data_IF_539835243712
#
_entry.id   IF_539835243712
#
_cell.length_a   1.000
_cell.length_b   1.000
_cell.length_c   1.000
_cell.angle_alpha   90.00
_cell.angle_beta   90.00
_cell.angle_gamma   90.00
#
_symmetry.space_group_name_H-M   'P 1'
#
loop_
_entity.id
_entity.type
_entity.pdbx_description
1 polymer ?
#
# COMPACT_ATOMS: atom_id res chain seq x y z
N UNK A 1 -8.04 14.47 -7.35
CA UNK A 1 -8.89 13.70 -6.44
C UNK A 1 -9.68 12.62 -6.79
N UNK A 2 -9.56 11.48 -6.32
CA UNK A 2 -10.82 10.50 -7.02
C UNK A 2 -11.62 10.57 -6.26
N UNK A 3 -12.69 10.33 -6.78
CA UNK A 3 -13.96 9.96 -6.22
C UNK A 3 -13.82 9.14 -5.20
N UNK A 4 -13.07 7.90 -5.09
CA UNK A 4 -12.71 6.64 -4.35
C UNK A 4 -12.12 6.93 -2.93
N UNK A 5 -11.06 7.46 -3.55
CA UNK A 5 -10.27 8.20 -2.18
C UNK A 5 -10.92 9.29 -1.04
N UNK A 6 -12.03 10.23 -2.04
CA UNK A 6 -12.76 10.64 -1.46
C UNK A 6 -13.67 10.12 -0.48
N UNK A 7 -14.37 9.17 -0.66
CA UNK A 7 -15.12 7.85 -0.43
C UNK A 7 -14.61 7.20 1.04
N UNK A 8 -12.88 6.69 0.97
CA UNK A 8 -12.37 6.59 2.29
C UNK A 8 -12.41 6.86 3.27
N UNK A 9 -11.36 8.49 2.54
CA UNK A 9 -11.59 9.49 4.09
C UNK A 9 -12.56 9.95 4.65
N UNK A 10 -13.52 9.75 3.92
CA UNK A 10 -15.08 9.83 4.65
C UNK A 10 -15.01 8.49 5.34
N UNK A 11 -15.10 7.57 5.30
CA UNK A 11 -15.01 6.20 6.02
C UNK A 11 -13.97 6.47 7.09
N UNK A 12 -13.12 6.77 6.60
CA UNK A 12 -11.97 6.94 7.51
C UNK A 12 -11.88 7.70 8.98
N UNK A 13 -12.22 9.13 8.61
CA UNK A 13 -12.86 9.62 9.70
C UNK A 13 -14.31 9.62 10.16
N UNK A 14 -15.17 8.75 9.55
CA UNK A 14 -15.75 8.20 10.64
C UNK A 14 -16.26 7.05 11.68
N UNK A 15 -15.15 6.20 11.66
CA UNK A 15 -14.64 5.55 12.23
C UNK A 15 -13.36 5.49 13.21
N UNK A 16 -12.45 6.24 12.66
CA UNK A 16 -11.30 6.87 12.93
C UNK A 16 -11.38 8.04 13.81
N UNK A 17 -11.51 8.97 13.53
CA UNK A 17 -11.54 10.27 14.13
C UNK A 17 -11.39 11.07 13.04
N UNK A 18 -11.41 12.74 13.27
CA UNK A 18 -10.48 13.29 12.26
C UNK A 18 -9.16 13.69 11.91
N UNK A 19 -8.24 13.03 12.82
CA UNK A 19 -6.81 12.56 12.43
C UNK A 19 -6.41 11.99 12.02
N UNK A 20 -7.21 11.04 11.51
CA UNK A 20 -6.84 9.06 10.53
C UNK A 20 -6.53 9.79 9.06
N UNK A 21 -5.04 9.71 8.64
CA UNK A 21 -4.84 9.63 7.27
C UNK A 21 -5.11 8.23 7.03
N UNK A 22 -5.29 7.85 5.72
CA UNK A 22 -4.94 6.74 4.68
C UNK A 22 -3.51 6.20 4.88
N UNK A 23 -2.68 7.42 4.63
CA UNK A 23 -1.43 6.68 4.64
C UNK A 23 -0.69 6.17 5.46
N UNK A 24 -1.39 6.22 6.81
CA UNK A 24 -0.95 5.09 8.09
C UNK A 24 -2.13 4.23 8.67
N UNK A 25 -3.25 4.34 7.96
CA UNK A 25 -4.22 3.59 9.00
C UNK A 25 -5.23 2.29 7.45
N UNK A 26 -4.89 2.71 6.22
CA UNK A 26 -5.98 2.05 5.31
C UNK A 26 -4.79 1.24 4.76
N UNK A 27 -5.29 -0.15 4.53
CA UNK A 27 -4.95 -1.18 3.62
C UNK A 27 -6.05 -1.45 3.20
N UNK A 28 -5.58 -1.93 1.53
CA UNK A 28 -6.44 -1.71 0.10
C UNK A 28 -5.56 -3.18 -0.56
N UNK A 29 -6.97 -3.18 -1.40
CA UNK A 29 -6.76 -4.71 -2.18
C UNK A 29 -7.39 -3.90 -3.64
N UNK A 30 -6.45 -3.89 -4.90
CA UNK A 30 -6.57 -3.40 -5.84
C UNK A 30 -6.74 -4.38 -6.85
N UNK A 31 -7.72 -4.69 -7.85
CA UNK A 31 -7.57 -5.41 -9.05
C UNK A 31 -7.18 -4.99 -10.47
N UNK A 32 -7.52 -3.76 -10.25
CA UNK A 32 -7.44 -2.31 -11.55
C UNK A 32 -6.56 -1.28 -11.09
N UNK A 33 -6.24 -0.82 -12.81
CA UNK A 33 -5.49 0.21 -12.57
C UNK A 33 -6.38 2.08 -12.05
N UNK A 34 -7.48 1.78 -11.83
CA UNK A 34 -8.51 2.72 -11.51
C UNK A 34 -8.74 3.05 -10.63
N UNK A 35 -8.04 2.00 -9.34
CA UNK A 35 -7.43 2.34 -8.24
C UNK A 35 -6.19 2.46 -7.65
N UNK A 36 -5.37 3.10 -8.74
CA UNK A 36 -3.96 3.53 -8.12
C UNK A 36 -3.85 4.59 -7.30
N UNK A 37 -4.65 5.81 -7.75
CA UNK A 37 -4.50 7.20 -7.15
C UNK A 37 -5.09 6.69 -5.14
N UNK A 38 -5.83 5.40 -5.35
CA UNK A 38 -6.13 4.76 -4.01
C UNK A 38 -4.87 4.12 -3.40
N UNK A 39 -4.46 3.15 -4.08
CA UNK A 39 -3.39 2.07 -3.93
C UNK A 39 -2.59 3.39 -3.32
N UNK A 40 -1.85 4.15 -4.13
CA UNK A 40 -0.73 4.94 -3.43
C UNK A 40 -0.91 5.93 -1.94
N UNK A 41 -2.43 6.63 -2.38
CA UNK A 41 -2.98 6.86 -0.81
C UNK A 41 -3.13 6.23 0.29
N UNK A 42 -3.74 4.81 0.58
CA UNK A 42 -2.92 4.01 1.66
C UNK A 42 -1.89 3.56 2.15
N UNK A 43 -1.97 3.13 3.70
CA UNK A 43 -0.47 2.92 4.09
C UNK A 43 0.16 1.72 3.48
N UNK A 44 -0.60 0.67 2.72
CA UNK A 44 -0.54 -0.39 1.96
C UNK A 44 -1.28 -0.98 1.14
N UNK A 45 -0.81 -1.05 -0.06
CA UNK A 45 -1.93 -1.95 -1.04
C UNK A 45 -1.70 -3.01 -1.78
N UNK A 46 -2.45 -4.01 -1.86
CA UNK A 46 -2.23 -5.15 -2.86
C UNK A 46 -2.88 -5.43 -3.99
N UNK A 47 -1.65 -5.75 -5.24
CA UNK A 47 -2.00 -5.45 -6.19
C UNK A 47 -1.85 -7.09 -6.61
N UNK A 48 -3.39 -7.56 -7.28
CA UNK A 48 -3.17 -9.11 -7.58
C UNK A 48 -2.97 -9.05 -9.27
N UNK A 49 -2.80 -8.16 -9.75
CA UNK A 49 -2.42 -8.24 -11.03
C UNK A 49 -1.63 -6.82 -11.45
N UNK A 50 -0.72 -6.84 -11.98
CA UNK A 50 0.17 -5.60 -13.03
C UNK A 50 -0.30 -6.09 -14.46
N UNK A 51 -1.88 -5.11 -14.93
CA UNK A 51 -2.62 -5.10 -15.84
C UNK A 51 -2.04 -3.95 -16.47
N UNK A 52 -1.24 -2.98 -16.05
CA UNK A 52 -0.99 -1.77 -17.12
C UNK A 52 0.45 -1.21 -16.61
N UNK A 53 0.61 -0.47 -17.55
CA UNK A 53 1.99 -0.05 -17.97
C UNK A 53 2.51 1.12 -16.50
N UNK A 54 1.39 1.86 -16.18
CA UNK A 54 1.04 2.46 -14.83
C UNK A 54 1.07 2.18 -13.89
N UNK A 55 0.65 0.99 -13.43
CA UNK A 55 0.42 0.13 -12.32
C UNK A 55 2.78 -0.31 -11.85
N UNK A 56 2.68 -0.64 -13.49
CA UNK A 56 4.53 -1.19 -13.64
C UNK A 56 5.22 -0.32 -13.22
N UNK A 57 5.01 0.87 -13.41
CA UNK A 57 6.12 2.06 -13.59
C UNK A 57 6.25 2.71 -12.27
N UNK A 58 4.93 2.40 -11.79
CA UNK A 58 4.56 2.78 -10.36
C UNK A 58 5.74 1.73 -9.25
N UNK A 59 5.56 0.26 -9.61
CA UNK A 59 6.59 -0.28 -8.81
C UNK A 59 7.78 -0.11 -8.81
N UNK A 60 8.19 -0.13 -10.13
CA UNK A 60 9.80 0.23 -10.50
C UNK A 60 9.92 1.04 -9.83
N UNK A 61 9.38 2.30 -9.83
CA UNK A 61 10.05 3.61 -9.00
C UNK A 61 10.10 3.52 -7.81
N UNK A 62 9.17 2.39 -7.06
CA UNK A 62 8.67 2.83 -5.63
C UNK A 62 9.89 1.49 -5.31
N UNK A 63 10.15 0.38 -6.32
CA UNK A 63 11.32 -0.69 -5.82
C UNK A 63 12.94 0.18 -6.19
N UNK A 64 13.04 0.80 -7.31
CA UNK A 64 14.03 1.74 -7.63
C UNK A 64 14.42 2.77 -5.91
N UNK A 65 13.20 3.27 -5.71
CA UNK A 65 13.72 4.23 -4.34
C UNK A 65 13.86 3.30 -3.14
N UNK A 66 13.90 1.99 -3.03
CA UNK A 66 14.31 1.41 -1.98
C UNK A 66 15.45 0.75 -2.15
N UNK A 67 15.76 0.12 -3.63
CA UNK A 67 17.14 -0.21 -3.93
C UNK A 67 18.19 0.64 -3.68
N UNK A 68 17.89 1.84 -3.51
CA UNK A 68 19.15 2.82 -3.20
C UNK A 68 19.07 3.15 -1.59
N UNK A 69 18.60 2.30 -0.61
CA UNK A 69 18.82 2.44 1.07
C UNK A 69 20.77 1.99 0.71
N UNK A 70 21.54 2.95 0.66
CA UNK A 70 23.00 2.87 0.73
C UNK A 70 22.63 4.29 2.06
N UNK A 71 22.57 4.08 3.45
CA UNK A 71 23.32 4.16 4.72
C UNK A 71 23.30 5.84 4.46
N UNK A 72 21.91 6.35 4.54
CA UNK A 72 21.54 7.75 4.77
C UNK A 72 20.51 8.36 5.74
N UNK A 73 20.62 8.35 6.53
CA UNK A 73 19.70 8.57 7.72
C UNK A 73 19.08 9.93 7.44
N UNK A 74 18.88 10.38 6.39
CA UNK A 74 17.86 11.80 6.10
C UNK A 74 17.15 11.88 5.18
N UNK A 75 17.14 11.44 4.64
CA UNK A 75 16.32 10.80 3.09
C UNK A 75 14.62 9.61 3.68
N UNK A 76 13.93 10.06 4.86
CA UNK A 76 13.02 9.13 5.42
C UNK A 76 11.54 9.86 4.50
N UNK A 77 11.45 11.36 4.94
CA UNK A 77 10.49 11.79 4.47
C UNK A 77 9.73 12.20 2.96
N UNK A 78 10.27 11.84 2.36
CA UNK A 78 10.09 11.39 0.47
C UNK A 78 9.26 10.25 0.52
N UNK A 79 9.96 9.49 0.69
CA UNK A 79 9.12 7.51 1.12
C UNK A 79 8.03 7.70 1.53
N UNK A 80 7.43 8.41 2.93
CA UNK A 80 6.12 8.57 3.54
C UNK A 80 5.33 9.45 2.52
N UNK A 81 5.14 9.78 1.34
CA UNK A 81 4.29 10.32 0.61
C UNK A 81 3.70 9.07 0.13
N UNK A 82 4.04 8.20 -0.06
CA UNK A 82 3.20 7.33 -1.20
C UNK A 82 2.80 5.74 -0.13
N UNK A 83 2.40 5.03 -0.16
CA UNK A 83 1.23 3.97 0.22
C UNK A 83 2.62 3.09 -0.38
N UNK A 84 3.12 1.98 0.83
CA UNK A 84 3.08 0.66 -0.09
C UNK A 84 3.03 -0.38 -1.10
N UNK A 85 3.34 -0.75 -1.76
CA UNK A 85 2.60 -1.03 -2.90
C UNK A 85 3.23 -3.12 -3.20
N UNK A 86 2.27 -3.92 -2.60
CA UNK A 86 2.39 -5.28 -2.83
C UNK A 86 1.95 -5.59 -3.50
N UNK A 87 2.81 -6.38 -5.29
CA UNK A 87 2.37 -7.19 -6.47
C UNK A 87 2.25 -8.59 -5.95
N UNK A 88 1.16 -9.21 -5.67
CA UNK A 88 0.72 -10.63 -5.29
C UNK A 88 0.55 -11.15 -6.40
N UNK A 89 0.10 -10.82 -7.66
CA UNK A 89 0.13 -11.87 -8.90
C UNK A 89 0.79 -10.68 -10.10
N UNK A 90 1.82 -11.37 -10.69
CA UNK A 90 2.43 -10.64 -12.18
C UNK A 90 2.92 -11.89 -13.26
N UNK A 91 2.05 -12.58 -13.28
CA UNK A 91 2.45 -13.60 -14.66
C UNK A 91 3.46 -13.42 -15.82
N UNK A 92 4.32 -12.02 -15.82
CA UNK A 92 4.71 -11.84 -16.95
C UNK A 92 5.90 -11.91 -16.20
N UNK A 93 6.31 -11.90 -14.98
CA UNK A 93 7.75 -11.61 -14.21
C UNK A 93 7.43 -12.79 -13.01
N UNK A 94 6.66 -13.71 -13.04
CA UNK A 94 6.89 -15.36 -12.83
C UNK A 94 6.09 -14.94 -11.61
N UNK A 95 5.15 -14.06 -10.89
CA UNK A 95 5.20 -14.10 -9.80
C UNK A 95 3.28 -14.18 -9.78
N UNK A 96 3.38 -15.81 -9.27
CA UNK A 96 2.35 -16.36 -8.91
C UNK A 96 2.09 -16.57 -7.95
N UNK A 97 1.40 -16.23 -6.49
CA UNK A 97 0.91 -16.69 -5.48
C UNK A 97 -0.77 -17.36 -5.57
N UNK A 98 -0.86 -18.33 -5.87
CA UNK A 98 -1.61 -19.36 -5.52
C UNK A 98 -2.49 -18.62 -4.25
N UNK A 99 -3.23 -18.07 -3.85
CA UNK A 99 -3.84 -17.41 -2.69
C UNK A 99 -3.28 -16.06 -2.21
N UNK A 100 -3.20 -15.02 -3.31
CA UNK A 100 -2.93 -13.70 -3.32
C UNK A 100 -3.25 -12.88 -2.11
N UNK A 101 -4.43 -13.16 -1.96
CA UNK A 101 -5.39 -12.48 -1.10
C UNK A 101 -5.24 -12.78 0.23
N UNK A 102 -4.90 -14.09 0.57
CA UNK A 102 -4.90 -15.00 2.29
C UNK A 102 -3.65 -14.56 2.01
N UNK A 103 -2.76 -14.16 1.42
CA UNK A 103 -1.41 -13.95 1.92
C UNK A 103 -1.23 -12.26 1.62
N UNK A 104 -1.93 -11.19 1.33
CA UNK A 104 -2.13 -10.31 1.63
C UNK A 104 -3.11 -10.28 2.95
N UNK A 105 -3.92 -10.57 3.41
CA UNK A 105 -4.40 -10.80 4.66
C UNK A 105 -3.75 -11.00 5.55
N UNK A 106 -3.21 -12.04 5.65
CA UNK A 106 -1.86 -12.80 6.35
C UNK A 106 -0.69 -11.55 6.53
N UNK A 107 -0.26 -11.08 5.36
CA UNK A 107 0.59 -9.62 6.11
C UNK A 107 -0.33 -8.44 6.91
N UNK A 108 -1.39 -8.12 6.13
CA UNK A 108 -2.42 -7.13 7.46
C UNK A 108 -2.33 -7.19 8.24
N UNK A 109 -2.91 -8.64 8.60
CA UNK A 109 -3.07 -9.05 10.21
C UNK A 109 -1.67 -8.98 11.08
N UNK A 110 -0.51 -9.51 10.69
CA UNK A 110 0.74 -9.20 11.21
C UNK A 110 0.76 -8.30 11.24
N UNK A 111 0.87 -6.70 10.57
CA UNK A 111 1.29 -5.88 10.55
C UNK A 111 0.14 -5.22 11.28
N UNK A 112 -0.79 -5.64 11.77
CA UNK A 112 -1.88 -4.39 12.76
C UNK A 112 -1.36 -5.57 14.34
N UNK A 113 -0.91 -6.72 14.12
CA UNK A 113 -0.10 -7.38 15.55
C UNK A 113 0.72 -6.52 16.18
N UNK A 114 1.74 -6.30 15.17
CA UNK A 114 2.94 -5.52 15.58
C UNK A 114 2.37 -4.13 16.31
N UNK A 115 1.40 -3.44 15.12
CA UNK A 115 1.46 -2.20 15.70
C UNK A 115 0.34 -2.00 17.32
N UNK A 116 0.05 -3.32 17.79
CA UNK A 116 -0.72 -3.21 18.86
C UNK A 116 0.21 -3.53 20.07
N UNK A 117 1.49 -4.14 19.58
CA UNK A 117 2.56 -4.52 20.77
C UNK A 117 3.32 -3.34 21.43
N UNK A 118 3.46 -2.70 20.27
CA UNK A 118 3.99 -1.36 20.12
C UNK A 118 3.57 -0.03 20.65
N UNK A 119 2.07 -0.35 20.45
CA UNK A 119 0.37 0.56 20.96
C UNK A 119 0.13 0.75 22.47
N UNK A 120 1.01 -0.09 23.12
CA UNK A 120 0.95 -0.56 24.79
C UNK A 120 1.23 0.30 25.79
N UNK A 121 1.69 1.55 25.45
CA UNK A 121 2.59 2.66 25.99
C UNK A 121 1.55 4.04 26.70
#
# INVERSE_FOLDING_TARGET
MSGKQNCCNYLLKSFCGNNAQLNKNAYCMCDDDNNVEMATACKMAFLSSVTSESIRSLIERQRLAWSDERDDDNDTDAMLQYGRLIVTEDIERGIVESGATERALEMIMTELEKDNEHGAL
#
